data_IF_076870440522
#
_entry.id   IF_076870440522
#
_cell.length_a   1.000
_cell.length_b   1.000
_cell.length_c   1.000
_cell.angle_alpha   90.00
_cell.angle_beta   90.00
_cell.angle_gamma   90.00
#
_symmetry.space_group_name_H-M   'P 1'
#
loop_
_entity.id
_entity.type
_entity.pdbx_description
1 polymer ?
#
# COMPACT_ATOMS: atom_id res chain seq x y z
N UNK A 1 -8.13 -13.79 -13.40
CA UNK A 1 -8.11 -13.61 -12.13
C UNK A 1 -9.08 -12.62 -11.40
N UNK A 2 -10.31 -13.20 -10.61
CA UNK A 2 -11.36 -12.63 -10.15
C UNK A 2 -10.03 -11.09 -9.58
N UNK A 3 -11.34 -9.76 -9.60
CA UNK A 3 -10.34 -8.64 -8.36
C UNK A 3 -11.44 -8.93 -7.68
N UNK A 4 -11.29 -8.17 -6.40
CA UNK A 4 -12.12 -8.20 -5.66
C UNK A 4 -12.50 -6.53 -6.02
N UNK A 5 -13.99 -6.78 -5.71
CA UNK A 5 -14.80 -4.76 -6.31
C UNK A 5 -14.85 -4.54 -4.81
N UNK A 6 -14.56 -4.39 -3.48
CA UNK A 6 -14.09 -4.33 -2.35
C UNK A 6 -13.01 -2.94 -2.58
N UNK A 7 -13.17 -1.99 -2.12
CA UNK A 7 -12.41 -0.70 -2.31
C UNK A 7 -12.35 0.14 -0.87
N UNK A 8 -11.01 0.58 -0.74
CA UNK A 8 -10.98 1.21 0.63
C UNK A 8 -10.71 2.54 0.32
N UNK A 9 -11.32 4.04 1.29
CA UNK A 9 -10.91 5.42 1.18
C UNK A 9 -9.56 5.71 1.66
N UNK A 10 -8.86 6.27 0.96
CA UNK A 10 -7.84 6.87 1.12
C UNK A 10 -7.56 8.03 2.30
N UNK A 11 -8.66 8.45 2.58
CA UNK A 11 -8.40 9.84 3.48
C UNK A 11 -9.33 9.02 4.52
N UNK A 12 -10.36 8.67 4.98
CA UNK A 12 -11.48 8.39 5.63
C UNK A 12 -11.57 6.85 6.39
N UNK A 13 -10.48 6.39 5.72
CA UNK A 13 -10.80 5.02 5.44
C UNK A 13 -11.74 3.78 6.01
N UNK A 14 -13.23 4.32 4.86
CA UNK A 14 -14.34 3.36 5.00
C UNK A 14 -14.45 2.63 3.33
N UNK A 15 -14.84 1.38 4.21
CA UNK A 15 -15.01 0.65 2.74
C UNK A 15 -16.23 0.98 1.98
N UNK A 16 -16.12 0.55 0.85
CA UNK A 16 -17.48 0.72 -0.62
C UNK A 16 -16.70 0.03 -1.64
N UNK A 17 -17.67 0.00 -2.68
CA UNK A 17 -17.80 -0.89 -3.71
C UNK A 17 -17.54 0.12 -4.94
N UNK A 18 -17.68 1.68 -5.01
CA UNK A 18 -17.80 2.41 -6.11
C UNK A 18 -15.93 3.43 -5.85
N UNK A 19 -16.31 4.04 -6.95
CA UNK A 19 -14.95 4.86 -7.05
C UNK A 19 -14.35 5.82 -6.50
N UNK A 20 -15.82 6.59 -5.90
CA UNK A 20 -15.87 7.44 -4.95
C UNK A 20 -15.90 7.06 -3.57
N UNK A 21 -15.86 7.72 -2.54
CA UNK A 21 -16.20 7.58 -1.29
C UNK A 21 -17.21 8.35 -0.89
N UNK A 22 -18.52 7.80 -0.14
CA UNK A 22 -19.85 8.62 0.11
C UNK A 22 -20.04 9.19 1.15
N UNK A 23 -18.75 8.92 2.32
CA UNK A 23 -18.71 9.82 3.11
C UNK A 23 -17.73 11.40 3.02
N UNK A 24 -16.57 11.13 2.18
CA UNK A 24 -15.78 12.21 1.60
C UNK A 24 -15.56 12.43 0.74
N UNK A 25 -16.26 11.95 -0.33
CA UNK A 25 -16.15 12.29 -2.13
C UNK A 25 -14.36 12.08 -2.36
N UNK A 26 -13.83 11.58 -1.96
CA UNK A 26 -12.07 11.35 -2.20
C UNK A 26 -12.58 9.81 -2.76
N UNK A 27 -11.44 10.11 -3.98
CA UNK A 27 -11.42 8.63 -4.66
C UNK A 27 -10.90 7.11 -3.72
N UNK A 28 -11.40 6.09 -4.05
CA UNK A 28 -11.55 4.52 -3.25
C UNK A 28 -10.43 4.08 -4.10
N UNK A 29 -9.49 3.21 -2.88
CA UNK A 29 -8.85 2.05 -3.88
C UNK A 29 -9.34 0.60 -3.55
N UNK A 30 -8.51 -0.15 -4.48
CA UNK A 30 -8.68 -1.60 -4.66
C UNK A 30 -8.30 -2.11 -2.99
N UNK A 31 -8.69 -3.01 -1.99
CA UNK A 31 -8.08 -3.54 -0.94
C UNK A 31 -7.57 -4.10 -1.25
N UNK A 32 -7.48 -5.16 -2.31
CA UNK A 32 -6.96 -6.93 -2.21
C UNK A 32 -5.18 -6.28 -2.75
N UNK A 33 -4.67 -6.51 -1.83
CA UNK A 33 -2.70 -6.22 -2.38
C UNK A 33 -2.47 -6.88 -3.45
N UNK A 34 -1.47 -6.38 -3.82
CA UNK A 34 -0.76 -6.96 -5.26
C UNK A 34 -0.34 -7.99 -4.79
N UNK A 35 -0.75 -9.47 -5.43
CA UNK A 35 0.02 -10.80 -5.20
C UNK A 35 1.57 -10.77 -5.46
N UNK A 36 2.04 -11.14 -4.11
CA UNK A 36 3.46 -11.20 -4.43
C UNK A 36 3.89 -13.08 -5.32
N UNK A 37 4.91 -12.49 -5.94
CA UNK A 37 5.77 -14.34 -7.24
C UNK A 37 7.09 -13.92 -6.41
N UNK A 38 8.00 -14.86 -6.54
CA UNK A 38 9.09 -15.27 -6.49
C UNK A 38 10.07 -14.72 -7.48
N UNK A 39 9.56 -14.68 -8.55
CA UNK A 39 9.74 -14.78 -9.69
C UNK A 39 10.20 -12.99 -10.35
N UNK A 40 8.85 -12.30 -9.92
CA UNK A 40 8.68 -10.90 -9.67
C UNK A 40 9.41 -10.08 -11.11
N UNK A 41 8.83 -10.37 -12.36
CA UNK A 41 9.96 -9.57 -13.50
C UNK A 41 9.68 -8.17 -13.38
N UNK A 42 8.73 -7.70 -12.63
CA UNK A 42 8.69 -5.93 -12.79
C UNK A 42 9.75 -5.50 -11.49
N UNK A 43 9.67 -6.54 -10.44
CA UNK A 43 10.48 -5.85 -8.91
C UNK A 43 11.77 -5.16 -9.51
N UNK A 44 12.42 -5.20 -10.20
CA UNK A 44 13.91 -4.44 -10.53
C UNK A 44 12.85 -2.87 -10.70
N UNK A 45 12.17 -3.04 -11.82
CA UNK A 45 11.59 -1.63 -11.99
C UNK A 45 10.51 -0.93 -10.79
N UNK A 46 10.01 -1.90 -9.79
CA UNK A 46 9.11 -1.45 -8.73
C UNK A 46 9.88 -0.85 -7.76
N UNK A 47 11.55 -1.36 -7.27
CA UNK A 47 12.37 -0.83 -6.54
C UNK A 47 12.95 0.56 -7.34
N UNK A 48 13.27 0.60 -8.53
CA UNK A 48 13.81 1.73 -9.24
C UNK A 48 13.00 3.09 -8.97
N UNK A 49 11.38 2.67 -9.32
CA UNK A 49 10.46 3.74 -8.91
C UNK A 49 10.34 4.49 -7.87
N UNK A 50 10.75 3.32 -6.77
CA UNK A 50 10.18 3.54 -5.23
C UNK A 50 11.93 4.03 -4.73
N UNK A 51 12.84 4.35 -5.22
CA UNK A 51 14.28 4.74 -5.03
C UNK A 51 14.61 4.14 -3.86
N UNK A 52 14.15 2.66 -4.35
CA UNK A 52 14.42 1.30 -2.61
C UNK A 52 16.16 1.38 -2.54
N UNK A 53 16.40 1.62 -1.51
CA UNK A 53 17.85 1.48 -0.85
C UNK A 53 18.38 2.49 -0.92
N UNK A 54 17.98 3.70 -1.28
CA UNK A 54 18.90 5.35 -0.85
C UNK A 54 18.56 5.72 0.60
N UNK A 55 19.37 6.00 1.01
CA UNK A 55 19.52 6.37 2.80
C UNK A 55 18.22 7.04 2.98
N UNK A 56 17.34 7.68 2.20
CA UNK A 56 16.00 8.65 2.35
C UNK A 56 15.08 7.00 2.63
N UNK A 57 15.13 6.29 1.73
CA UNK A 57 14.31 5.30 1.38
C UNK A 57 14.49 4.32 2.90
N UNK A 58 15.43 4.42 3.49
CA UNK A 58 16.10 3.55 4.95
C UNK A 58 15.34 4.36 5.85
N UNK A 59 15.88 5.53 5.92
CA UNK A 59 15.20 6.41 7.25
C UNK A 59 13.78 6.20 7.07
N UNK A 60 13.32 6.19 6.27
CA UNK A 60 11.58 6.19 6.11
C UNK A 60 10.84 4.91 6.60
N UNK A 61 11.50 3.65 6.47
CA UNK A 61 11.52 2.52 6.72
C UNK A 61 10.89 2.89 8.56
N UNK A 62 9.50 1.67 8.78
CA UNK A 62 9.46 1.69 10.33
C UNK A 62 10.80 0.83 10.74
N UNK A 63 10.99 1.18 12.34
CA UNK A 63 11.78 0.98 13.35
C UNK A 63 10.67 -0.20 13.57
N UNK A 64 11.95 -1.34 13.84
CA UNK A 64 11.44 -2.48 15.29
C UNK A 64 10.83 -1.24 16.25
N UNK A 65 9.61 -1.34 16.98
CA UNK A 65 8.97 -0.82 18.13
C UNK A 65 10.61 -0.85 19.40
N UNK A 66 10.73 0.26 19.85
CA UNK A 66 10.95 0.08 20.92
C UNK A 66 10.76 -0.56 21.99
N UNK A 67 11.38 -1.65 22.26
CA UNK A 67 10.65 -2.54 23.56
C UNK A 67 10.84 -1.36 24.71
N UNK A 68 9.76 -1.16 25.22
CA UNK A 68 10.00 -0.58 26.32
C UNK A 68 10.30 -1.84 27.24
N UNK A 69 11.64 -1.89 27.58
CA UNK A 69 11.96 -2.87 28.87
C UNK A 69 11.11 -2.19 30.43
N UNK A 70 11.31 -3.23 30.93
CA UNK A 70 10.88 -2.90 32.41
C UNK A 70 11.92 -1.54 33.20
#
# INVERSE_FOLDING_TARGET
MGRSRLQYCITCKSFGLGEKCVKCGSTMEAVASLKFSPEDPQGARRRKRQDAGTEKWVSSLPSARKEEGD
#
